data_IF_857187878179
#
_entry.id   IF_857187878179
#
_cell.length_a   1.000
_cell.length_b   1.000
_cell.length_c   1.000
_cell.angle_alpha   90.00
_cell.angle_beta   90.00
_cell.angle_gamma   90.00
#
_symmetry.space_group_name_H-M   'P 1'
#
loop_
_entity.id
_entity.type
_entity.pdbx_description
1 polymer ?
#
# COMPACT_ATOMS: atom_id res chain seq x y z
N UNK A 1 0.68 -24.17 19.01
CA UNK A 1 0.72 -22.55 19.61
C UNK A 1 2.20 -22.30 19.28
N UNK A 2 3.75 -23.23 20.19
CA UNK A 2 4.98 -22.60 19.90
C UNK A 2 5.42 -22.59 18.54
N UNK A 3 5.66 -24.02 18.03
CA UNK A 3 5.96 -23.63 16.26
C UNK A 3 5.13 -22.67 15.47
N UNK A 4 4.08 -22.30 15.53
CA UNK A 4 4.00 -21.40 14.42
C UNK A 4 3.76 -20.16 14.58
N UNK A 5 4.32 -19.72 15.81
CA UNK A 5 4.98 -18.70 16.61
C UNK A 5 6.06 -18.64 15.77
N UNK A 6 7.30 -19.58 16.30
CA UNK A 6 8.63 -19.61 15.73
C UNK A 6 8.80 -19.48 14.18
N UNK A 7 7.55 -20.10 13.34
CA UNK A 7 7.31 -19.77 12.22
C UNK A 7 7.12 -18.41 10.95
N UNK A 8 6.48 -18.06 12.20
CA UNK A 8 5.62 -16.58 11.75
C UNK A 8 7.11 -15.73 12.47
N UNK A 9 7.49 -15.65 13.30
CA UNK A 9 8.78 -14.68 13.24
C UNK A 9 10.02 -15.59 12.72
N UNK A 10 10.25 -16.31 12.28
CA UNK A 10 11.10 -16.50 11.15
C UNK A 10 10.99 -16.13 10.21
N UNK A 11 9.48 -16.04 9.68
CA UNK A 11 9.11 -15.70 8.38
C UNK A 11 9.25 -14.21 8.39
N UNK A 12 8.93 -12.93 9.32
CA UNK A 12 9.16 -11.73 9.50
C UNK A 12 10.63 -11.25 9.08
N UNK A 13 11.32 -11.95 10.01
CA UNK A 13 13.18 -12.07 9.62
C UNK A 13 13.46 -12.15 8.71
N UNK A 14 12.67 -12.92 7.77
CA UNK A 14 13.09 -13.67 6.38
C UNK A 14 12.50 -12.88 5.44
N UNK A 15 11.09 -11.80 5.65
CA UNK A 15 10.85 -10.67 4.82
C UNK A 15 11.60 -9.47 5.08
N UNK A 16 12.62 -9.28 6.32
CA UNK A 16 13.18 -8.27 6.54
C UNK A 16 14.45 -8.64 5.26
N UNK A 17 14.91 -9.67 5.73
CA UNK A 17 16.48 -9.96 5.15
C UNK A 17 16.17 -10.00 3.40
N UNK A 18 15.02 -10.70 3.19
CA UNK A 18 14.78 -10.62 1.70
C UNK A 18 14.70 -9.15 1.07
N UNK A 19 13.83 -8.01 1.63
CA UNK A 19 13.75 -6.67 1.80
C UNK A 19 15.17 -5.99 0.91
N UNK A 20 15.93 -6.24 1.95
CA UNK A 20 17.36 -5.65 2.33
C UNK A 20 17.87 -6.39 1.13
N UNK A 21 18.24 -7.24 1.04
CA UNK A 21 19.21 -8.39 0.31
C UNK A 21 18.60 -7.63 -1.23
N UNK A 22 17.57 -7.11 -1.38
CA UNK A 22 16.89 -7.08 -2.77
C UNK A 22 17.37 -5.76 -2.85
N UNK A 23 17.08 -4.66 -1.94
CA UNK A 23 17.52 -3.27 -1.97
C UNK A 23 18.90 -3.19 -2.46
N UNK A 24 19.65 -4.00 -2.12
CA UNK A 24 21.43 -3.97 -2.97
C UNK A 24 21.68 -4.67 -3.82
N UNK A 25 20.76 -5.48 -4.93
CA UNK A 25 20.78 -6.27 -5.81
C UNK A 25 19.13 -6.94 -6.22
N UNK A 26 18.92 -5.90 -7.49
CA UNK A 26 17.90 -6.41 -8.02
C UNK A 26 18.20 -7.10 -9.84
N UNK A 27 19.50 -7.90 -9.88
CA UNK A 27 19.64 -8.50 -10.91
C UNK A 27 18.47 -9.44 -11.65
N UNK A 28 17.79 -10.21 -10.46
CA UNK A 28 17.41 -11.25 -10.74
C UNK A 28 15.82 -10.91 -10.94
N UNK A 29 15.65 -10.05 -10.78
CA UNK A 29 14.58 -8.87 -11.09
C UNK A 29 14.70 -8.29 -12.68
N UNK A 30 15.76 -8.26 -12.92
CA UNK A 30 15.45 -7.42 -14.15
C UNK A 30 16.01 -8.53 -15.21
N UNK A 31 16.45 -9.38 -14.69
CA UNK A 31 16.24 -10.82 -16.12
C UNK A 31 14.75 -11.12 -16.21
N UNK A 32 13.92 -11.52 -14.83
CA UNK A 32 12.78 -11.78 -14.94
C UNK A 32 12.11 -10.56 -16.25
N UNK A 33 12.22 -9.39 -16.05
CA UNK A 33 11.92 -8.14 -16.53
C UNK A 33 12.23 -8.23 -18.32
N UNK A 34 12.94 -8.55 -18.43
CA UNK A 34 13.64 -8.64 -19.43
C UNK A 34 13.43 -9.77 -20.31
N UNK A 35 12.90 -11.27 -19.95
CA UNK A 35 12.40 -11.93 -20.44
C UNK A 35 10.90 -11.59 -20.71
N UNK A 36 9.82 -11.03 -19.38
CA UNK A 36 8.66 -10.87 -19.80
C UNK A 36 7.95 -9.68 -20.49
N UNK A 37 8.88 -8.61 -20.55
CA UNK A 37 8.54 -7.62 -21.26
C UNK A 37 9.53 -6.87 -22.73
N UNK A 38 8.51 -6.76 -23.04
CA UNK A 38 9.57 -5.71 -24.69
C UNK A 38 10.12 -4.50 -24.17
N UNK A 39 11.08 -4.20 -25.13
CA UNK A 39 12.36 -3.24 -25.10
C UNK A 39 11.82 -2.05 -23.84
N UNK A 40 10.68 -1.84 -24.90
CA UNK A 40 9.66 -0.26 -24.49
C UNK A 40 8.94 -0.44 -23.46
N UNK A 41 9.30 -1.63 -22.78
CA UNK A 41 8.38 -1.66 -21.47
C UNK A 41 9.08 -2.36 -20.37
N UNK A 42 10.51 -2.69 -20.69
CA UNK A 42 11.57 -3.08 -20.00
C UNK A 42 11.76 -1.37 -18.86
N UNK A 43 12.27 -1.82 -17.92
CA UNK A 43 12.54 -1.07 -16.72
C UNK A 43 13.88 -0.72 -17.20
N UNK A 44 14.05 0.74 -16.42
CA UNK A 44 15.41 1.75 -17.28
C UNK A 44 16.26 1.23 -16.07
N UNK A 45 17.30 1.43 -16.10
CA UNK A 45 18.79 0.67 -15.51
C UNK A 45 19.22 1.18 -14.51
N UNK A 46 18.51 2.00 -14.32
CA UNK A 46 18.67 3.07 -13.00
C UNK A 46 17.57 3.10 -11.93
N UNK A 47 16.66 2.15 -12.31
CA UNK A 47 15.57 1.80 -11.72
C UNK A 47 15.90 0.74 -10.37
N UNK A 48 15.93 0.89 -9.44
CA UNK A 48 16.17 -0.15 -7.87
C UNK A 48 14.98 -1.33 -7.54
N UNK A 49 13.91 -1.03 -8.14
CA UNK A 49 12.66 -1.68 -8.25
C UNK A 49 13.37 -3.33 -8.27
N UNK A 50 12.24 -4.07 -7.45
CA UNK A 50 12.25 -5.72 -7.09
C UNK A 50 11.06 -6.55 -6.94
N UNK A 51 10.64 -7.53 -6.89
CA UNK A 51 10.05 -8.47 -6.80
C UNK A 51 9.32 -7.85 -5.08
N UNK A 52 10.12 -7.55 -4.18
CA UNK A 52 9.52 -7.23 -3.24
C UNK A 52 10.00 -5.28 -2.46
N UNK A 53 11.27 -4.93 -3.07
CA UNK A 53 11.26 -3.73 -2.85
C UNK A 53 11.07 -2.65 -3.73
N UNK A 54 10.37 -1.59 -3.40
CA UNK A 54 9.19 -0.49 -3.90
C UNK A 54 8.16 -0.94 -4.80
N UNK A 55 7.96 -2.42 -4.65
CA UNK A 55 6.31 -2.39 -5.11
C UNK A 55 5.14 -2.10 -4.22
N UNK A 56 4.45 -2.38 -5.36
CA UNK A 56 3.12 -2.10 -4.52
C UNK A 56 2.87 -3.45 -3.86
N UNK A 57 1.68 -3.03 -2.73
CA UNK A 57 0.80 -4.25 -2.16
C UNK A 57 0.85 -5.56 -2.58
N UNK A 58 0.01 -5.35 -4.18
CA UNK A 58 -0.73 -6.47 -4.60
C UNK A 58 0.42 -7.67 -5.17
N UNK A 59 1.29 -6.72 -5.88
CA UNK A 59 2.85 -7.18 -6.75
C UNK A 59 3.18 -8.19 -5.76
N UNK A 60 3.37 -7.49 -4.57
CA UNK A 60 4.52 -8.05 -3.51
C UNK A 60 3.52 -9.42 -3.09
N UNK A 61 2.21 -9.16 -2.81
CA UNK A 61 1.70 -10.58 -2.62
C UNK A 61 1.50 -11.37 -3.62
N UNK A 62 1.61 -11.39 -4.76
CA UNK A 62 1.84 -11.93 -5.33
C UNK A 62 2.96 -12.86 -5.41
N UNK A 63 3.74 -11.80 -6.22
CA UNK A 63 5.37 -12.62 -4.96
C UNK A 63 5.68 -13.84 -4.34
N UNK A 64 5.36 -13.08 -3.19
CA UNK A 64 5.73 -13.85 -2.48
C UNK A 64 4.77 -15.17 -2.31
N UNK A 65 4.09 -15.15 -2.22
CA UNK A 65 2.63 -16.54 -2.72
C UNK A 65 3.13 -16.75 -3.78
N UNK A 66 3.60 -16.84 -4.79
CA UNK A 66 4.29 -17.66 -5.89
C UNK A 66 5.43 -18.19 -5.47
N UNK A 67 6.53 -17.25 -4.55
CA UNK A 67 7.91 -17.82 -4.58
C UNK A 67 7.05 -18.79 -2.93
N UNK A 68 6.23 -18.70 -2.59
CA UNK A 68 5.87 -19.64 -0.92
C UNK A 68 5.28 -21.00 -2.29
N UNK A 69 4.59 -20.65 -3.06
CA UNK A 69 4.29 -21.99 -3.82
C UNK A 69 5.31 -22.84 -4.37
N UNK A 70 5.76 -22.45 -5.11
CA UNK A 70 7.27 -22.74 -5.86
C UNK A 70 8.15 -23.49 -4.80
N UNK A 71 8.19 -22.84 -3.47
CA UNK A 71 8.73 -23.91 -2.36
C UNK A 71 8.21 -24.73 -2.19
N UNK A 72 6.57 -24.85 -1.29
CA UNK A 72 5.64 -25.72 -1.38
C UNK A 72 6.13 -26.75 -2.35
N UNK A 73 5.90 -26.69 -3.47
CA UNK A 73 5.50 -27.95 -4.36
C UNK A 73 6.93 -28.44 -4.35
N UNK A 74 7.99 -27.95 -4.00
CA UNK A 74 9.74 -28.89 -3.84
C UNK A 74 9.68 -29.22 -2.68
N UNK A 75 8.36 -29.28 -0.97
CA UNK A 75 8.65 -29.55 -0.20
C UNK A 75 8.38 -30.67 -0.68
N UNK A 76 6.66 -31.14 -1.04
CA UNK A 76 6.22 -31.81 -1.20
C UNK A 76 6.80 -33.00 -1.87
N UNK A 77 8.00 -33.12 -2.93
CA UNK A 77 8.57 -34.18 -3.40
C UNK A 77 9.16 -34.68 -2.27
N UNK A 78 9.73 -34.61 -0.84
CA UNK A 78 10.01 -35.62 0.19
C UNK A 78 8.99 -35.03 1.20
N UNK A 79 8.07 -34.89 1.47
CA UNK A 79 7.33 -34.56 2.47
C UNK A 79 5.65 -34.80 1.80
N UNK A 80 4.91 -35.88 2.31
CA UNK A 80 3.68 -35.68 2.18
C UNK A 80 2.86 -34.21 3.01
N UNK A 81 2.05 -33.79 1.94
CA UNK A 81 0.86 -32.53 2.49
C UNK A 81 -0.12 -32.81 3.89
N UNK A 82 0.36 -32.20 4.50
CA UNK A 82 -1.09 -32.70 5.54
C UNK A 82 -1.85 -30.58 5.84
N UNK A 83 -2.93 -31.11 6.57
CA UNK A 83 -3.31 -29.90 7.01
C UNK A 83 -2.62 -28.71 7.95
N UNK A 84 -1.54 -29.17 8.42
CA UNK A 84 -0.74 -28.19 9.59
C UNK A 84 0.36 -27.46 8.62
N UNK A 85 0.48 -28.01 7.81
CA UNK A 85 1.31 -27.62 6.15
C UNK A 85 0.72 -26.00 5.87
N UNK A 86 -0.32 -26.31 5.73
CA UNK A 86 -1.28 -25.33 5.37
C UNK A 86 -1.67 -24.06 5.82
N UNK A 87 -1.25 -24.06 7.30
CA UNK A 87 -1.34 -23.57 8.44
C UNK A 87 -0.07 -22.53 8.49
N UNK A 88 0.44 -23.16 8.73
CA UNK A 88 2.38 -22.75 8.37
C UNK A 88 2.55 -21.72 7.17
N UNK A 89 1.77 -22.57 6.00
CA UNK A 89 2.40 -21.32 4.85
C UNK A 89 1.29 -20.43 5.58
N UNK A 90 0.32 -20.24 5.76
CA UNK A 90 -0.72 -19.00 5.54
C UNK A 90 0.62 -18.05 6.52
N UNK A 91 0.69 -18.60 7.45
CA UNK A 91 1.39 -17.89 8.29
C UNK A 91 2.86 -17.44 8.56
N UNK A 92 3.25 -18.13 6.96
CA UNK A 92 4.91 -17.69 6.91
C UNK A 92 4.41 -16.74 5.69
N UNK A 93 3.40 -16.88 4.95
CA UNK A 93 3.17 -15.19 4.09
C UNK A 93 3.00 -14.17 4.56
N UNK A 94 2.10 -14.15 5.87
CA UNK A 94 1.87 -12.94 6.60
C UNK A 94 3.04 -12.58 7.06
N UNK A 95 3.66 -13.30 7.90
CA UNK A 95 4.43 -12.90 8.53
C UNK A 95 5.56 -12.24 7.37
N UNK A 96 6.16 -13.03 6.51
CA UNK A 96 6.72 -12.46 5.38
C UNK A 96 6.33 -11.06 4.72
N UNK A 97 5.12 -10.59 4.29
CA UNK A 97 4.66 -9.60 4.03
C UNK A 97 5.02 -8.77 5.11
N UNK A 98 4.42 -8.55 6.34
CA UNK A 98 4.94 -8.13 7.53
C UNK A 98 5.94 -7.42 7.76
N UNK A 99 7.16 -8.68 7.34
CA UNK A 99 8.75 -8.42 7.38
C UNK A 99 8.96 -7.49 6.32
N UNK A 100 8.33 -7.09 5.26
CA UNK A 100 8.68 -6.68 4.27
C UNK A 100 8.38 -5.42 4.23
N UNK A 101 7.02 -4.95 5.36
CA UNK A 101 6.97 -3.61 5.60
C UNK A 101 7.42 -2.90 6.70
N UNK A 102 7.58 -3.81 7.26
CA UNK A 102 8.79 -3.31 8.22
C UNK A 102 10.26 -3.01 7.87
N UNK A 103 11.02 -3.65 6.73
CA UNK A 103 11.60 -3.16 6.58
C UNK A 103 11.77 -2.03 5.51
N UNK A 104 10.58 -2.34 4.48
CA UNK A 104 10.21 -0.96 3.87
C UNK A 104 10.06 0.84 4.73
N UNK A 105 9.53 0.68 5.60
CA UNK A 105 9.54 1.83 6.59
C UNK A 105 11.13 2.22 7.47
N UNK A 106 11.97 1.42 7.42
CA UNK A 106 12.97 1.18 7.94
C UNK A 106 13.83 1.79 7.10
N UNK A 107 13.77 1.71 5.49
CA UNK A 107 14.37 1.85 4.39
C UNK A 107 13.85 3.60 4.06
N UNK A 108 12.82 3.94 4.30
CA UNK A 108 12.24 5.26 4.35
C UNK A 108 12.60 6.61 5.05
N UNK A 109 12.84 5.77 6.48
CA UNK A 109 13.34 6.39 7.53
C UNK A 109 14.35 7.08 7.66
N UNK A 110 15.79 6.12 6.93
CA UNK A 110 16.90 6.07 6.49
C UNK A 110 17.15 7.64 5.59
N UNK A 111 16.09 7.38 4.72
CA UNK A 111 16.12 8.75 3.64
C UNK A 111 15.62 9.70 4.14
N UNK A 112 14.36 9.73 4.93
CA UNK A 112 14.01 10.88 5.26
C UNK A 112 15.23 11.76 6.50
N UNK A 113 15.72 10.90 7.16
CA UNK A 113 16.98 11.26 8.06
C UNK A 113 17.89 11.73 7.07
N UNK A 114 18.33 11.87 5.81
CA UNK A 114 19.81 12.71 5.44
C UNK A 114 19.86 13.51 5.72
N UNK A 115 20.49 14.21 5.98
CA UNK A 115 21.09 15.70 6.57
C UNK A 115 20.87 16.58 5.56
N UNK A 116 20.62 16.42 4.47
CA UNK A 116 20.00 17.22 3.88
C UNK A 116 18.60 17.62 4.13
N UNK A 117 17.68 16.53 3.64
CA UNK A 117 16.28 16.31 4.33
C UNK A 117 16.06 16.91 5.81
N UNK A 118 17.02 17.03 6.61
CA UNK A 118 16.91 17.64 8.39
C UNK A 118 17.15 18.94 8.29
N UNK A 119 18.10 19.60 7.25
CA UNK A 119 18.42 20.99 7.39
C UNK A 119 17.32 21.93 6.52
N UNK A 120 16.85 21.22 5.51
CA UNK A 120 15.57 21.35 4.80
C UNK A 120 14.07 21.59 6.21
N UNK A 121 13.64 20.47 6.65
CA UNK A 121 12.91 20.40 7.35
C UNK A 121 13.11 21.26 8.74
N UNK A 122 14.64 21.53 9.53
CA UNK A 122 14.62 22.26 10.26
C UNK A 122 14.25 24.08 9.70
N UNK A 123 14.86 24.43 8.15
CA UNK A 123 14.42 25.72 7.63
C UNK A 123 12.99 25.53 7.48
N UNK A 124 12.50 24.60 6.90
CA UNK A 124 11.18 25.33 6.65
C UNK A 124 10.06 25.11 8.29
N UNK A 125 10.70 24.49 9.18
CA UNK A 125 10.36 24.87 10.67
C UNK A 125 10.92 26.14 11.35
N UNK A 126 11.64 27.11 10.49
CA UNK A 126 12.11 28.25 11.03
C UNK A 126 11.20 29.26 10.44
N UNK A 127 10.71 28.83 8.77
CA UNK A 127 9.96 29.50 7.84
C UNK A 127 8.52 29.99 8.46
N UNK A 128 7.97 28.42 9.11
CA UNK A 128 6.68 28.34 9.38
C UNK A 128 6.62 29.49 11.17
N UNK A 129 8.09 29.23 11.65
CA UNK A 129 8.49 30.27 13.20
C UNK A 129 8.29 31.59 12.91
N UNK A 130 8.56 31.83 12.16
CA UNK A 130 9.07 33.20 11.58
C UNK A 130 7.32 33.92 11.06
N UNK A 131 6.66 32.90 10.43
CA UNK A 131 5.30 32.88 9.60
C UNK A 131 4.13 33.72 10.85
N UNK A 132 4.43 32.85 11.76
CA UNK A 132 3.78 32.77 13.34
C UNK A 132 4.17 33.74 14.20
N UNK A 133 5.31 34.05 14.06
CA UNK A 133 6.16 35.43 14.63
C UNK A 133 5.76 36.36 14.25
N UNK A 134 5.70 36.89 13.07
CA UNK A 134 5.09 38.08 11.84
C UNK A 134 3.88 38.02 11.79
N UNK A 135 2.60 37.26 12.89
CA UNK A 135 1.11 37.27 12.96
C UNK A 135 0.81 38.97 13.17
N UNK A 136 0.68 39.62 11.98
CA UNK A 136 -0.38 40.82 11.62
C UNK A 136 -1.43 40.87 12.83
N UNK A 137 -1.24 42.39 13.67
CA UNK A 137 -2.76 42.16 13.98
C UNK A 137 -3.53 43.05 13.29
N UNK A 138 -5.08 42.28 13.40
CA UNK A 138 -6.19 42.92 13.16
C UNK A 138 -7.06 41.28 12.87
N UNK A 139 -7.64 41.25 14.00
CA UNK A 139 -8.72 41.54 14.65
C UNK A 139 -10.24 41.40 13.24
N UNK A 140 -11.09 40.28 13.38
CA UNK A 140 -12.36 39.65 13.68
C UNK A 140 -12.28 38.45 14.14
N UNK A 141 -12.94 38.82 15.46
CA UNK A 141 -13.89 38.17 16.00
C UNK A 141 -15.21 38.89 15.88
N UNK A 142 -16.20 37.84 16.21
CA UNK A 142 -18.05 37.65 16.13
C UNK A 142 -18.32 36.99 14.81
N UNK A 143 -18.95 35.62 14.86
CA UNK A 143 -20.11 35.37 15.29
C UNK A 143 -20.04 34.27 15.80
N UNK A 144 -20.00 33.58 16.61
CA UNK A 144 -21.12 33.04 17.94
C UNK A 144 -22.39 32.62 16.98
N UNK A 145 -22.86 31.29 17.05
CA UNK A 145 -23.11 30.74 17.93
C UNK A 145 -23.93 29.32 18.16
N UNK A 146 -23.57 28.20 18.95
CA UNK A 146 -25.01 27.25 19.10
C UNK A 146 -25.68 26.55 18.05
N UNK A 147 -25.77 25.60 17.99
CA UNK A 147 -26.80 24.35 18.30
C UNK A 147 -26.11 22.81 18.30
N UNK A 148 -26.01 22.18 19.69
CA UNK A 148 -26.17 20.80 19.48
C UNK A 148 -27.40 20.55 19.49
N UNK A 149 -28.11 19.46 19.08
CA UNK A 149 -28.46 18.06 19.53
C UNK A 149 -28.95 17.21 18.43
N UNK A 150 -28.38 16.16 18.33
CA UNK A 150 -28.71 14.97 18.80
C UNK A 150 -30.24 14.38 18.16
N UNK A 151 -29.85 12.94 17.67
CA UNK A 151 -31.14 11.53 17.80
C UNK A 151 -32.12 11.41 16.33
N UNK A 152 -30.90 10.02 15.83
CA UNK A 152 -31.79 9.47 14.83
C UNK A 152 -33.59 9.03 15.69
N UNK A 153 -34.40 8.11 14.97
CA UNK A 153 -34.36 7.71 14.18
C UNK A 153 -36.03 7.26 13.32
N UNK A 154 -36.12 6.90 12.28
CA UNK A 154 -37.50 6.30 11.25
C UNK A 154 -38.39 7.03 11.09
N UNK A 155 -38.45 6.10 9.49
CA UNK A 155 -39.56 6.32 8.57
C UNK A 155 -40.75 7.21 8.66
N UNK A 156 -41.32 7.34 7.67
CA UNK A 156 -42.65 7.15 6.60
C UNK A 156 -42.00 7.81 5.09
N UNK A 157 -43.11 6.88 4.32
CA UNK A 157 -42.97 7.00 3.21
C UNK A 157 -44.56 7.72 2.18
N UNK A 158 -43.61 8.01 0.95
CA UNK A 158 -45.16 8.87 0.38
C UNK A 158 -45.43 10.63 0.24
N UNK A 159 -45.54 11.63 -0.37
CA UNK A 159 -46.16 11.42 -2.21
C UNK A 159 -45.45 12.72 -2.46
N UNK A 160 -45.71 12.60 -3.97
CA UNK A 160 -44.75 13.35 -5.20
C UNK A 160 -44.73 14.78 -5.49
N UNK A 161 -44.72 15.92 -6.32
CA UNK A 161 -43.68 15.16 -7.67
C UNK A 161 -42.75 15.96 -8.09
N UNK A 162 -41.97 15.09 -8.46
CA UNK A 162 -40.44 15.98 -9.39
C UNK A 162 -40.16 15.40 -10.47
N UNK A 163 -40.42 16.06 -12.00
CA UNK A 163 -40.73 15.44 -13.44
C UNK A 163 -39.84 14.02 -13.24
N UNK A 164 -40.05 13.70 -14.49
CA UNK A 164 -39.42 12.30 -15.08
C UNK A 164 -38.14 12.68 -15.66
N UNK A 165 -37.40 12.34 -15.05
CA UNK A 165 -35.66 12.58 -15.38
C UNK A 165 -35.79 11.21 -16.56
N UNK A 166 -35.23 11.89 -17.74
CA UNK A 166 -35.27 10.76 -18.70
C UNK A 166 -34.06 9.79 -18.13
N UNK A 167 -34.50 8.27 -18.89
CA UNK A 167 -33.22 7.25 -18.86
C UNK A 167 -32.07 7.70 -19.19
N UNK A 168 -31.03 6.85 -18.78
CA UNK A 168 -29.58 7.15 -19.56
C UNK A 168 -29.79 6.70 -21.09
N UNK A 169 -30.81 5.24 -21.08
CA UNK A 169 -31.10 4.66 -22.69
C UNK A 169 -31.63 5.68 -23.11
N UNK A 170 -32.74 6.37 -22.91
CA UNK A 170 -33.01 7.54 -24.01
C UNK A 170 -32.25 8.95 -24.65
N UNK A 171 -31.42 9.47 -23.48
CA UNK A 171 -30.05 10.05 -23.64
C UNK A 171 -29.07 9.48 -24.68
N UNK A 172 -29.03 8.25 -24.40
CA UNK A 172 -27.70 7.61 -25.71
C UNK A 172 -28.96 7.52 -26.69
N UNK A 173 -29.81 7.00 -26.99
CA UNK A 173 -30.87 7.24 -27.99
C UNK A 173 -30.81 8.63 -28.85
N UNK A 174 -31.11 9.86 -27.86
CA UNK A 174 -31.10 10.92 -28.53
C UNK A 174 -29.97 11.40 -29.15
N UNK A 175 -28.29 10.94 -28.56
CA UNK A 175 -27.24 10.63 -29.50
C UNK A 175 -26.95 10.07 -30.92
N UNK A 176 -28.27 9.60 -31.21
CA UNK A 176 -27.50 8.51 -32.02
C UNK A 176 -26.70 6.86 -32.01
N UNK A 177 -26.62 7.02 -30.83
CA UNK A 177 -25.77 6.06 -30.25
C UNK A 177 -26.13 4.59 -30.10
N UNK A 178 -27.37 4.44 -30.03
CA UNK A 178 -28.27 3.17 -30.19
C UNK A 178 -28.99 3.16 -31.25
N UNK A 179 -29.79 2.73 -31.95
CA UNK A 179 -31.18 2.68 -32.67
C UNK A 179 -32.65 2.58 -31.60
#
# INVERSE_FOLDING_TARGET
MTIEIIVFIAAILFGIVAYWRESKNNKFYRLVNKITHSKELQMAPDNPKGFLYLQPFLMRLVWITAGFLLGLVVITLVTPLNLFVVQYFVSAIVGTLAGTYIASAFFVTKEGLSKENLIEAVQKGKDFIEDLAEGKPEAEAQEATQETTEAEPEKQAEAAPEAPKKSARDRLRDKGMIN
#
